data_IF_876949301862
#
_entry.id   IF_876949301862
#
_cell.length_a   1.000
_cell.length_b   1.000
_cell.length_c   1.000
_cell.angle_alpha   90.00
_cell.angle_beta   90.00
_cell.angle_gamma   90.00
#
_symmetry.space_group_name_H-M   'P 1'
#
loop_
_entity.id
_entity.type
_entity.pdbx_description
1 polymer ?
#
# COMPACT_ATOMS: atom_id res chain seq x y z
N UNK A 1 -12.72 -9.50 5.47
CA UNK A 1 -13.16 -7.83 5.83
C UNK A 1 -14.01 -7.24 5.67
N UNK A 2 -14.29 -6.56 6.83
CA UNK A 2 -15.99 -6.01 6.82
C UNK A 2 -16.48 -5.29 6.23
N UNK A 3 -17.44 -4.82 5.39
CA UNK A 3 -17.56 -3.52 4.19
C UNK A 3 -17.69 -2.64 5.18
N UNK A 4 -17.78 -2.02 6.19
CA UNK A 4 -17.14 -0.86 6.88
C UNK A 4 -15.71 -0.57 7.11
N UNK A 5 -14.86 -1.96 7.22
CA UNK A 5 -13.35 -1.70 7.28
C UNK A 5 -13.29 -1.33 5.90
N UNK A 6 -13.49 -2.01 4.74
CA UNK A 6 -12.73 -1.23 3.66
C UNK A 6 -13.40 0.18 3.17
N UNK A 7 -14.57 0.55 4.14
CA UNK A 7 -15.17 2.18 3.34
C UNK A 7 -14.44 3.07 4.26
N UNK A 8 -13.91 2.39 5.40
CA UNK A 8 -12.66 3.33 6.58
C UNK A 8 -11.36 3.86 5.68
N UNK A 9 -10.93 2.50 4.91
CA UNK A 9 -9.49 2.65 4.93
C UNK A 9 -9.86 2.96 3.31
N UNK A 10 -10.61 2.93 2.33
CA UNK A 10 -10.93 3.88 1.00
C UNK A 10 -10.92 5.60 1.91
N UNK A 11 -11.94 5.78 2.79
CA UNK A 11 -11.93 7.12 3.34
C UNK A 11 -10.62 7.47 3.99
N UNK A 12 -9.37 7.23 4.52
CA UNK A 12 -8.02 7.37 4.76
C UNK A 12 -7.23 7.48 3.29
N UNK A 13 -7.62 6.62 2.66
CA UNK A 13 -6.74 6.74 1.18
C UNK A 13 -7.16 7.93 0.55
N UNK A 14 -8.56 8.37 0.41
CA UNK A 14 -8.85 9.85 -0.36
C UNK A 14 -8.54 11.12 0.79
N UNK A 15 -8.33 11.12 2.31
CA UNK A 15 -8.17 11.70 2.86
C UNK A 15 -6.29 12.32 2.87
N UNK A 16 -5.62 11.13 2.49
CA UNK A 16 -4.03 11.10 2.15
C UNK A 16 -3.92 11.90 0.83
N UNK A 17 -4.65 11.40 0.21
CA UNK A 17 -4.58 12.42 -1.22
C UNK A 17 -4.74 13.66 -1.45
N UNK A 18 -5.58 13.77 -0.41
CA UNK A 18 -6.29 15.65 -0.85
C UNK A 18 -5.45 16.57 0.77
N UNK A 19 -4.75 15.47 1.52
CA UNK A 19 -4.37 16.43 2.43
C UNK A 19 -2.91 16.64 1.49
N UNK A 20 -1.80 15.86 0.97
CA UNK A 20 -1.06 15.66 -0.09
C UNK A 20 -1.32 17.13 -1.22
N UNK A 21 -2.11 16.60 -1.97
CA UNK A 21 -2.51 17.79 -3.13
C UNK A 21 -2.73 19.21 -2.13
N UNK A 22 -2.79 19.40 -1.03
CA UNK A 22 -3.27 20.84 -0.24
C UNK A 22 -1.54 20.91 -0.02
N UNK A 23 -0.74 20.15 0.52
CA UNK A 23 0.64 20.75 0.63
C UNK A 23 1.41 20.53 -0.82
N UNK A 24 1.35 20.34 -1.51
CA UNK A 24 2.15 20.33 -2.91
C UNK A 24 1.82 21.03 -3.58
N UNK A 25 -0.08 21.47 -3.76
CA UNK A 25 -0.70 22.22 -5.15
C UNK A 25 -0.89 21.55 -5.97
N UNK A 26 -0.17 19.99 -6.40
CA UNK A 26 -0.37 19.11 -7.35
C UNK A 26 -0.75 18.12 -7.63
N UNK A 27 -1.59 18.21 -8.55
CA UNK A 27 -2.91 16.72 -8.48
C UNK A 27 -2.32 15.53 -8.57
N UNK A 28 -2.68 14.61 -7.35
CA UNK A 28 -1.90 13.48 -7.49
C UNK A 28 -2.85 12.29 -7.83
N UNK A 29 -2.90 11.77 -9.12
CA UNK A 29 -3.49 10.32 -9.85
C UNK A 29 -3.57 9.33 -9.04
N UNK A 30 -4.63 8.95 -8.70
CA UNK A 30 -4.93 7.86 -7.53
C UNK A 30 -5.55 6.85 -8.72
N UNK A 31 -5.19 5.65 -8.41
CA UNK A 31 -5.14 4.42 -9.16
C UNK A 31 -5.60 3.28 -7.97
N UNK A 32 -6.74 2.42 -8.07
CA UNK A 32 -6.88 1.17 -7.41
C UNK A 32 -7.33 -0.35 -7.97
N UNK A 33 -6.77 -1.24 -7.50
CA UNK A 33 -7.00 -2.15 -8.03
C UNK A 33 -6.90 -3.47 -7.01
N UNK A 34 -8.14 -4.13 -7.60
CA UNK A 34 -9.08 -5.56 -6.71
C UNK A 34 -9.33 -6.46 -7.72
N UNK A 35 -8.64 -7.60 -7.51
CA UNK A 35 -9.14 -8.73 -8.73
C UNK A 35 -10.83 -8.97 -8.56
N UNK A 36 -11.48 -9.16 -7.59
CA UNK A 36 -13.16 -9.28 -6.88
C UNK A 36 -13.78 -7.81 -7.69
N UNK A 37 -13.32 -6.36 -8.00
CA UNK A 37 -14.06 -5.81 -8.61
C UNK A 37 -15.04 -5.60 -9.57
N UNK A 38 -16.63 -5.50 -9.54
CA UNK A 38 -17.33 -5.50 -10.33
C UNK A 38 -17.85 -3.96 -11.42
N UNK A 39 -18.24 -4.22 -12.36
CA UNK A 39 -18.66 -2.82 -12.87
C UNK A 39 -18.82 -1.55 -12.05
N UNK A 40 -19.82 -2.36 -11.07
CA UNK A 40 -20.41 -1.27 -9.69
C UNK A 40 -19.22 -0.58 -9.21
N UNK A 41 -18.53 -1.49 -8.76
CA UNK A 41 -17.81 -0.75 -7.67
C UNK A 41 -16.51 -0.09 -8.47
N UNK A 42 -16.06 -0.58 -10.09
CA UNK A 42 -15.49 0.51 -10.36
C UNK A 42 -16.00 1.73 -10.54
N UNK A 43 -17.48 1.61 -10.98
CA UNK A 43 -18.21 3.52 -11.03
C UNK A 43 -18.31 3.61 -9.66
N UNK A 44 -18.43 2.90 -9.01
CA UNK A 44 -17.92 3.72 -7.73
C UNK A 44 -16.72 4.63 -7.10
N UNK A 45 -15.61 3.90 -7.41
CA UNK A 45 -14.01 4.32 -7.62
C UNK A 45 -14.35 5.68 -8.55
N UNK A 46 -15.06 5.62 -9.71
CA UNK A 46 -14.79 7.17 -10.40
C UNK A 46 -15.53 8.14 -9.54
N UNK A 47 -16.84 7.60 -8.87
CA UNK A 47 -17.03 8.88 -7.87
C UNK A 47 -16.30 9.66 -7.06
N UNK A 48 -15.29 8.78 -6.68
CA UNK A 48 -14.29 9.38 -5.40
C UNK A 48 -13.20 10.02 -6.53
N UNK A 49 -13.18 10.10 -7.85
CA UNK A 49 -11.88 10.01 -8.68
C UNK A 49 -10.41 9.46 -8.64
N UNK A 50 -11.19 8.00 -8.61
CA UNK A 50 -9.84 7.16 -8.83
C UNK A 50 -9.95 5.93 -9.47
N UNK A 51 -9.07 6.63 -10.48
CA UNK A 51 -8.77 5.46 -11.65
C UNK A 51 -8.98 3.63 -10.87
N UNK A 52 -10.15 3.26 -11.32
CA UNK A 52 -10.62 1.07 -10.80
C UNK A 52 -9.34 0.77 -12.56
N UNK A 53 -8.03 -0.08 -12.09
CA UNK A 53 -7.78 -1.07 -13.16
C UNK A 53 -7.81 -2.42 -12.60
N UNK A 54 -7.35 -3.27 -14.08
CA UNK A 54 -7.57 -4.46 -13.67
C UNK A 54 -6.34 -4.95 -13.13
N UNK A 55 -6.51 -6.05 -12.54
CA UNK A 55 -5.50 -6.62 -11.68
C UNK A 55 -4.46 -7.21 -12.27
N UNK A 56 -2.89 -7.48 -12.75
CA UNK A 56 -2.17 -6.96 -11.86
C UNK A 56 -1.45 -5.02 -12.60
N UNK A 57 -2.04 -4.41 -13.31
CA UNK A 57 -1.64 -3.41 -13.61
C UNK A 57 -1.11 -2.32 -12.84
N UNK A 58 -1.99 -1.99 -11.30
CA UNK A 58 -1.23 -0.90 -10.88
C UNK A 58 -0.07 -0.82 -9.99
N UNK A 59 0.48 -2.56 -10.39
CA UNK A 59 2.22 -2.22 -10.14
C UNK A 59 3.46 -1.76 -10.57
N UNK A 60 2.62 -2.21 -12.23
CA UNK A 60 3.82 -1.20 -13.16
C UNK A 60 3.81 0.00 -12.91
N UNK A 61 2.68 1.13 -12.41
CA UNK A 61 3.20 2.40 -12.24
C UNK A 61 3.75 3.06 -11.00
N UNK A 62 4.41 1.39 -9.86
CA UNK A 62 4.95 2.35 -8.85
C UNK A 62 6.05 2.59 -9.08
N UNK A 63 6.97 3.48 -8.59
CA UNK A 63 8.21 4.13 -9.10
C UNK A 63 8.50 5.25 -7.17
N UNK A 64 10.01 5.71 -7.63
CA UNK A 64 10.06 6.65 -6.17
C UNK A 64 9.23 7.67 -5.94
N UNK A 65 8.41 8.15 -6.63
CA UNK A 65 7.55 9.27 -6.07
C UNK A 65 5.77 8.82 -5.87
N UNK A 66 5.95 7.48 -5.81
CA UNK A 66 4.48 6.91 -5.44
C UNK A 66 4.34 7.09 -4.06
N UNK A 67 2.86 6.80 -3.70
CA UNK A 67 2.63 6.10 -2.29
C UNK A 67 1.82 5.22 -2.12
N UNK A 68 2.13 4.06 -1.94
CA UNK A 68 1.20 2.58 -2.32
C UNK A 68 0.54 3.00 -0.71
N UNK A 69 -0.81 2.19 -0.51
CA UNK A 69 -1.92 1.96 0.26
C UNK A 69 -2.44 0.79 0.68
N UNK A 70 -1.81 -0.37 0.99
CA UNK A 70 -1.56 -1.58 1.13
C UNK A 70 -1.84 -2.45 1.77
N UNK A 71 -3.36 -2.30 2.78
CA UNK A 71 -3.39 -2.76 4.37
C UNK A 71 -4.15 -4.27 3.95
N UNK A 72 -3.67 -5.01 5.02
CA UNK A 72 -3.77 -6.24 5.31
C UNK A 72 -3.86 -7.74 3.59
N UNK A 73 -2.76 -7.03 2.61
CA UNK A 73 -2.32 -8.19 1.50
C UNK A 73 -1.66 -8.74 1.94
N UNK A 74 -1.76 -10.08 1.43
CA UNK A 74 -0.84 -11.16 0.87
C UNK A 74 0.30 -10.50 0.82
N UNK A 75 1.36 -11.26 1.33
CA UNK A 75 2.79 -11.59 1.15
C UNK A 75 3.42 -10.61 -0.04
N UNK A 76 2.73 -11.92 -1.39
CA UNK A 76 2.99 -12.05 -2.63
C UNK A 76 2.17 -10.75 -3.65
N UNK A 77 1.82 -9.88 -2.65
CA UNK A 77 0.97 -8.72 -3.34
C UNK A 77 2.09 -7.70 -2.92
N UNK A 78 2.65 -7.84 -1.80
CA UNK A 78 3.89 -6.83 -1.18
C UNK A 78 5.02 -7.07 -1.87
N UNK A 79 5.58 -8.16 -2.22
CA UNK A 79 6.51 -8.66 -3.09
C UNK A 79 6.45 -8.13 -4.79
N UNK A 80 5.13 -8.05 -5.48
CA UNK A 80 4.76 -7.45 -6.39
C UNK A 80 4.88 -6.38 -6.30
N UNK A 81 4.27 -5.52 -5.58
CA UNK A 81 4.49 -3.56 -5.12
C UNK A 81 5.78 -3.44 -5.43
N UNK A 82 6.69 -3.94 -4.35
CA UNK A 82 8.14 -3.43 -4.63
C UNK A 82 9.22 -4.29 -4.88
N UNK A 83 8.71 -4.52 -5.98
CA UNK A 83 9.26 -5.74 -7.34
C UNK A 83 10.66 -5.12 -8.44
N UNK A 84 9.78 -3.91 -8.73
CA UNK A 84 10.70 -3.07 -9.46
C UNK A 84 11.74 -2.01 -9.02
N UNK A 85 10.43 -0.89 -7.81
CA UNK A 85 10.76 0.10 -7.15
C UNK A 85 10.59 0.45 -5.79
N UNK A 86 11.09 0.78 -4.91
CA UNK A 86 10.14 1.01 -3.78
C UNK A 86 9.91 2.61 -3.65
N UNK A 87 8.57 2.37 -3.33
CA UNK A 87 7.58 3.55 -3.37
C UNK A 87 8.29 4.69 -2.19
N UNK A 88 7.79 6.11 -2.41
CA UNK A 88 8.13 6.85 -1.59
C UNK A 88 7.90 7.17 -0.22
N UNK A 89 6.30 6.48 0.05
CA UNK A 89 5.42 6.15 0.94
C UNK A 89 5.19 4.47 0.77
N UNK A 90 5.28 4.10 1.82
CA UNK A 90 4.08 2.32 2.03
C UNK A 90 2.94 2.54 3.30
N UNK A 91 2.31 2.73 3.43
CA UNK A 91 1.43 2.29 4.26
C UNK A 91 0.70 0.73 4.27
N UNK A 92 1.14 -0.50 4.58
CA UNK A 92 0.51 -1.62 4.57
C UNK A 92 1.36 -2.67 5.86
N UNK A 93 1.04 -3.76 5.88
CA UNK A 93 1.20 -4.93 6.73
C UNK A 93 2.55 -4.66 7.36
N UNK A 94 2.79 -4.96 8.62
CA UNK A 94 4.53 -4.87 8.99
C UNK A 94 5.29 -6.33 8.74
N UNK A 95 6.09 -6.34 7.66
CA UNK A 95 6.69 -7.80 7.78
C UNK A 95 7.31 -8.56 8.96
N UNK A 96 7.37 -8.39 9.94
CA UNK A 96 7.50 -9.19 11.53
C UNK A 96 6.86 -10.26 11.28
N UNK A 97 5.31 -10.15 10.68
CA UNK A 97 4.45 -11.60 10.94
C UNK A 97 5.04 -12.88 10.00
N UNK A 98 5.79 -12.61 9.03
CA UNK A 98 6.06 -13.29 7.55
C UNK A 98 8.14 -13.82 7.83
N UNK A 99 8.55 -13.43 9.12
CA UNK A 99 10.13 -13.06 9.04
C UNK A 99 10.37 -14.43 9.97
N UNK A 100 9.28 -14.82 10.40
CA UNK A 100 9.69 -15.97 10.98
C UNK A 100 9.44 -17.43 10.21
N UNK A 101 8.83 -16.97 9.24
CA UNK A 101 7.92 -18.08 8.17
C UNK A 101 8.93 -18.36 7.21
N UNK A 102 9.88 -17.11 6.69
CA UNK A 102 11.27 -16.80 6.05
C UNK A 102 12.57 -17.65 6.30
N UNK A 103 12.60 -17.82 7.42
CA UNK A 103 13.55 -18.82 7.94
C UNK A 103 13.91 -20.40 7.42
N UNK A 104 12.80 -20.45 7.18
CA UNK A 104 12.46 -22.32 7.19
C UNK A 104 11.69 -22.73 5.29
N UNK A 105 11.12 -21.36 5.17
CA UNK A 105 10.37 -21.41 3.39
C UNK A 105 11.11 -20.66 2.75
N UNK A 106 11.77 -21.29 1.63
CA UNK A 106 13.01 -20.08 1.02
C UNK A 106 11.84 -18.86 -0.34
N UNK A 107 10.60 -19.28 -0.54
CA UNK A 107 9.77 -18.94 -1.21
C UNK A 107 9.07 -17.65 -0.45
N UNK A 108 8.90 -17.46 0.58
CA UNK A 108 8.79 -16.57 1.49
C UNK A 108 9.86 -15.48 1.67
N UNK A 109 11.18 -16.19 1.88
CA UNK A 109 11.81 -15.70 1.85
C UNK A 109 12.20 -14.50 0.54
N UNK A 110 12.48 -15.12 -0.69
CA UNK A 110 12.31 -14.30 -1.88
C UNK A 110 11.39 -13.14 -1.76
N UNK A 111 10.28 -13.31 -1.42
CA UNK A 111 9.15 -12.17 -1.48
C UNK A 111 9.16 -10.98 -0.45
N UNK A 112 10.04 -11.37 0.48
CA UNK A 112 10.60 -10.11 1.60
C UNK A 112 11.38 -9.81 1.18
N UNK A 113 12.35 -9.80 -0.05
CA UNK A 113 13.59 -8.70 -0.31
C UNK A 113 13.16 -7.65 -0.89
N UNK A 114 11.84 -7.01 -0.98
CA UNK A 114 11.44 -5.70 -1.18
C UNK A 114 11.30 -4.91 0.77
N UNK A 115 10.81 -5.71 1.11
CA UNK A 115 10.43 -4.77 2.60
C UNK A 115 12.25 -5.23 3.10
N UNK A 116 13.27 -5.81 2.75
CA UNK A 116 14.72 -5.82 2.81
C UNK A 116 15.03 -4.53 2.50
N UNK A 117 14.57 -3.83 1.29
CA UNK A 117 14.90 -2.89 0.79
C UNK A 117 14.50 -1.75 1.61
N UNK A 118 13.11 -1.96 1.82
CA UNK A 118 12.44 -0.89 2.58
C UNK A 118 12.63 -0.02 3.86
N UNK A 119 13.09 -1.20 4.40
CA UNK A 119 13.82 -1.45 5.81
C UNK A 119 15.08 -0.74 6.23
N UNK A 120 15.87 -0.60 5.03
CA UNK A 120 17.33 -0.22 4.78
C UNK A 120 17.27 1.19 4.47
N UNK A 121 16.21 1.77 3.31
CA UNK A 121 16.09 3.22 3.15
C UNK A 121 15.08 3.95 3.48
N UNK A 122 14.20 3.23 4.47
CA UNK A 122 12.75 4.09 5.00
C UNK A 122 13.17 4.51 6.26
N UNK A 123 12.19 5.56 6.80
CA UNK A 123 11.93 5.45 8.41
C UNK A 123 10.43 4.76 8.74
N UNK A 124 10.15 4.18 9.64
CA UNK A 124 9.36 3.37 9.81
C UNK A 124 8.09 3.81 11.56
N UNK A 125 6.89 3.67 11.33
CA UNK A 125 6.39 4.19 12.54
C UNK A 125 5.24 3.55 12.23
N UNK A 126 4.89 2.87 13.78
CA UNK A 126 3.32 2.16 13.31
C UNK A 126 2.31 3.06 13.96
N UNK A 127 1.49 2.38 12.64
CA UNK A 127 0.30 2.89 12.18
C UNK A 127 -0.67 3.40 13.52
N UNK A 128 -1.95 4.50 13.55
CA UNK A 128 -2.60 4.21 15.36
C UNK A 128 -3.86 3.21 14.85
N UNK A 129 -3.47 1.98 15.75
CA UNK A 129 -4.32 0.64 15.79
C UNK A 129 -5.80 1.11 15.93
N UNK A 130 -6.81 1.10 14.87
CA UNK A 130 -8.01 1.05 15.12
C UNK A 130 -8.24 -0.25 15.05
N UNK A 131 -8.89 -0.64 16.15
CA UNK A 131 -9.36 -2.32 16.19
C UNK A 131 -8.68 -3.20 15.06
N UNK A 132 -9.75 -3.87 14.52
CA UNK A 132 -9.54 -4.62 12.94
C UNK A 132 -8.96 -4.21 12.08
N UNK A 133 -8.86 -2.32 11.90
CA UNK A 133 -8.98 -1.90 10.54
C UNK A 133 -7.43 -1.46 10.82
N UNK A 134 -6.77 -1.45 10.95
CA UNK A 134 -5.05 -1.05 10.81
C UNK A 134 -4.05 -1.92 11.40
N UNK A 135 -4.96 -3.12 12.15
CA UNK A 135 -3.95 -4.17 12.89
C UNK A 135 -2.88 -4.21 12.24
N UNK A 136 -1.70 -4.36 13.10
CA UNK A 136 -0.24 -4.78 12.42
C UNK A 136 0.04 -3.47 11.28
N UNK A 137 -0.63 -2.42 11.09
CA UNK A 137 -0.15 -1.53 9.77
C UNK A 137 0.94 -0.54 10.60
N UNK A 138 1.57 -0.61 9.23
CA UNK A 138 3.10 0.46 9.39
C UNK A 138 2.97 1.19 8.49
N UNK A 139 3.74 2.35 8.84
CA UNK A 139 3.91 3.67 7.34
C UNK A 139 5.35 3.74 7.86
N UNK A 140 5.60 3.43 6.66
CA UNK A 140 7.04 3.58 5.72
C UNK A 140 7.66 4.76 5.26
N UNK A 141 8.51 6.05 5.37
CA UNK A 141 8.47 6.96 4.27
C UNK A 141 10.02 6.69 3.75
N UNK A 142 10.42 7.91 2.70
CA UNK A 142 11.78 7.74 2.85
C UNK A 142 12.56 8.66 3.09
N UNK A 143 13.68 8.37 3.84
CA UNK A 143 14.37 9.34 4.49
C UNK A 143 14.80 10.41 3.26
N UNK A 144 14.40 11.84 3.30
CA UNK A 144 15.18 12.85 2.45
C UNK A 144 16.94 12.82 2.53
N UNK A 145 17.37 12.49 1.31
CA UNK A 145 18.74 13.45 1.51
C UNK A 145 19.08 14.43 2.01
N UNK A 146 19.87 14.45 3.37
CA UNK A 146 20.20 15.55 4.25
C UNK A 146 21.35 16.29 3.55
#
# INVERSE_FOLDING_TARGET
MTRKTAHIQTAVFCYLVEYFKAQTGEEIQSIIQEPMFTETDKAFCATLSLEAVDSPRAFSVIDEETMVFAIHMELSTYSQALSAHVPALLVGSDPENWETAARVEPEIQADLEGYGRIGQTHGKVVFPDLEMMFFSTVLYWRRGES
#
